data_IF_007456633156
#
_entry.id   IF_007456633156
#
_cell.length_a   1.000
_cell.length_b   1.000
_cell.length_c   1.000
_cell.angle_alpha   90.00
_cell.angle_beta   90.00
_cell.angle_gamma   90.00
#
_symmetry.space_group_name_H-M   'P 1'
#
loop_
_entity.id
_entity.type
_entity.pdbx_description
1 polymer ?
#
# COMPACT_ATOMS: atom_id res chain seq x y z
N UNK A 1 -25.50 -11.19 15.66
CA UNK A 1 -24.57 -10.74 14.59
C UNK A 1 -24.81 -9.24 14.81
N UNK A 2 -23.97 -7.86 14.18
CA UNK A 2 -23.62 -6.62 14.39
C UNK A 2 -24.40 -6.46 13.18
N UNK A 3 -25.76 -5.60 13.18
CA UNK A 3 -26.73 -5.05 12.43
C UNK A 3 -25.97 -3.35 11.80
N UNK A 4 -25.09 -3.11 12.91
CA UNK A 4 -24.63 -1.63 12.52
C UNK A 4 -22.92 -1.56 11.02
N UNK A 5 -22.94 -2.90 11.04
CA UNK A 5 -21.80 -2.54 9.84
C UNK A 5 -20.67 -2.17 10.49
N UNK A 6 -19.63 -2.17 9.85
CA UNK A 6 -18.19 -1.70 10.55
C UNK A 6 -18.12 0.12 10.57
N UNK A 7 -19.16 0.54 10.40
CA UNK A 7 -19.35 2.18 10.35
C UNK A 7 -18.92 2.51 12.00
N UNK A 8 -19.43 1.91 12.84
CA UNK A 8 -19.33 2.32 14.52
C UNK A 8 -17.93 2.12 14.86
N UNK A 9 -17.55 1.10 14.42
CA UNK A 9 -16.00 0.93 14.74
C UNK A 9 -15.23 1.78 14.42
N UNK A 10 -14.57 2.47 13.49
CA UNK A 10 -14.46 3.95 13.12
C UNK A 10 -14.71 5.11 14.36
N UNK A 11 -15.57 5.42 14.90
CA UNK A 11 -16.13 5.79 15.91
C UNK A 11 -15.31 5.78 16.74
N UNK A 12 -15.39 4.05 17.55
CA UNK A 12 -14.41 3.87 18.77
C UNK A 12 -12.88 4.00 18.67
N UNK A 13 -12.61 3.80 17.06
CA UNK A 13 -11.11 3.66 17.05
C UNK A 13 -10.42 4.73 16.89
N UNK A 14 -11.32 6.17 17.00
CA UNK A 14 -10.86 7.39 17.07
C UNK A 14 -10.90 7.71 18.31
N UNK A 15 -11.71 7.27 19.42
CA UNK A 15 -11.83 7.63 20.93
C UNK A 15 -11.09 7.18 21.34
N UNK A 16 -9.95 5.61 20.96
CA UNK A 16 -9.25 4.74 21.35
C UNK A 16 -7.76 5.83 21.40
N UNK A 17 -7.45 6.60 20.28
CA UNK A 17 -6.24 6.79 20.23
C UNK A 17 -5.86 8.63 20.27
N UNK A 18 -6.36 9.39 20.55
CA UNK A 18 -5.96 10.88 20.79
C UNK A 18 -5.28 11.35 20.95
N UNK A 19 -4.12 10.25 21.97
CA UNK A 19 -3.09 11.18 21.84
C UNK A 19 -1.92 10.96 20.86
N UNK A 20 -1.26 11.36 20.63
CA UNK A 20 0.22 11.35 19.50
C UNK A 20 0.96 10.79 19.75
N UNK A 21 1.60 10.19 18.49
CA UNK A 21 2.39 9.21 19.09
C UNK A 21 2.33 7.59 18.55
N UNK A 22 1.13 7.45 17.59
CA UNK A 22 0.74 6.79 17.38
C UNK A 22 1.93 6.02 16.26
N UNK A 23 2.91 5.16 15.93
CA UNK A 23 3.69 4.40 14.32
C UNK A 23 3.02 3.52 14.02
N UNK A 24 1.76 2.58 14.85
CA UNK A 24 1.33 1.63 13.97
C UNK A 24 -0.13 1.41 13.88
N UNK A 25 -0.76 1.85 12.90
CA UNK A 25 -2.25 1.51 12.57
C UNK A 25 -2.66 0.17 11.94
N UNK A 26 -3.15 -1.04 12.58
CA UNK A 26 -3.34 -2.10 12.16
C UNK A 26 -4.83 -2.45 12.28
N UNK A 27 -5.70 -2.86 11.37
CA UNK A 27 -6.95 -3.21 11.00
C UNK A 27 -6.72 -4.53 10.50
N UNK A 28 -7.05 -6.11 11.36
CA UNK A 28 -7.49 -6.93 10.80
C UNK A 28 -9.43 -6.80 11.01
N UNK A 29 -9.89 -6.74 10.16
CA UNK A 29 -11.22 -6.55 9.39
C UNK A 29 -11.96 -7.87 8.84
N UNK A 30 -12.42 -8.10 8.87
CA UNK A 30 -12.82 -10.04 8.40
C UNK A 30 -14.45 -9.27 8.49
N UNK A 31 -15.16 -9.34 6.33
CA UNK A 31 -16.29 -9.15 6.45
C UNK A 31 -16.68 -10.46 5.48
N UNK A 32 -17.67 -10.98 6.43
CA UNK A 32 -18.47 -12.45 6.18
C UNK A 32 -18.93 -12.43 5.11
N UNK A 33 -19.95 -11.07 4.39
CA UNK A 33 -20.51 -11.16 3.48
C UNK A 33 -19.94 -10.30 2.02
N UNK A 34 -19.05 -10.04 1.70
CA UNK A 34 -18.57 -9.44 0.44
C UNK A 34 -18.35 -8.01 0.76
N UNK A 35 -18.70 -7.54 1.76
CA UNK A 35 -19.51 -6.30 2.13
C UNK A 35 -17.46 -5.56 2.22
N UNK A 36 -17.40 -5.02 1.33
CA UNK A 36 -15.89 -4.56 1.17
C UNK A 36 -15.71 -3.11 2.42
N UNK A 37 -15.16 -3.70 3.47
CA UNK A 37 -15.56 -2.37 4.52
C UNK A 37 -14.01 -1.44 3.93
N UNK A 38 -14.96 -0.20 3.15
CA UNK A 38 -14.38 0.91 3.11
C UNK A 38 -13.62 1.67 3.62
N UNK A 39 -12.62 2.39 3.65
CA UNK A 39 -12.19 2.91 4.99
C UNK A 39 -12.79 4.63 5.13
N UNK A 40 -13.21 5.33 6.04
CA UNK A 40 -13.82 6.42 5.12
C UNK A 40 -13.18 7.45 4.92
N UNK A 41 -12.60 7.98 4.40
CA UNK A 41 -11.76 9.34 3.93
C UNK A 41 -11.46 10.26 5.22
N UNK A 42 -12.47 10.47 5.72
CA UNK A 42 -12.95 11.45 7.16
C UNK A 42 -12.09 10.29 8.53
N UNK A 43 -11.66 8.94 8.53
CA UNK A 43 -10.87 8.58 9.41
C UNK A 43 -9.31 8.57 8.89
N UNK A 44 -8.75 8.81 7.72
CA UNK A 44 -7.54 8.99 7.28
C UNK A 44 -7.54 10.47 7.72
N UNK A 45 -8.24 11.54 7.62
CA UNK A 45 -8.11 12.71 7.64
C UNK A 45 -7.60 13.10 9.32
N UNK A 46 -8.94 12.01 9.95
CA UNK A 46 -8.82 12.73 11.22
C UNK A 46 -7.87 12.04 12.02
N UNK A 47 -7.20 10.70 11.47
CA UNK A 47 -5.88 10.32 11.86
C UNK A 47 -4.91 11.07 11.66
N UNK A 48 -4.88 11.57 10.17
CA UNK A 48 -3.46 12.42 10.07
C UNK A 48 -3.19 13.74 10.90
N UNK A 49 -4.53 14.11 11.18
CA UNK A 49 -4.43 14.89 12.14
C UNK A 49 -3.91 15.20 13.80
N UNK A 50 -4.24 13.74 13.66
CA UNK A 50 -3.51 13.25 15.50
C UNK A 50 -2.61 12.91 15.27
N UNK A 51 -2.06 12.10 14.35
CA UNK A 51 -0.93 11.22 14.16
C UNK A 51 0.07 11.31 13.14
N UNK A 52 -0.41 12.29 12.19
CA UNK A 52 0.48 12.72 10.85
C UNK A 52 2.22 12.35 10.94
N UNK A 53 2.55 13.13 11.92
CA UNK A 53 3.99 13.45 11.95
C UNK A 53 4.78 12.09 12.32
N UNK A 54 3.98 11.20 13.37
CA UNK A 54 4.51 9.64 13.79
C UNK A 54 4.12 8.34 13.35
N UNK A 55 2.77 8.48 12.65
CA UNK A 55 2.42 7.42 12.06
C UNK A 55 3.43 6.47 10.70
N UNK A 56 3.99 5.45 10.64
CA UNK A 56 4.94 5.03 10.06
C UNK A 56 4.33 3.85 9.19
N UNK A 57 3.64 2.95 9.40
CA UNK A 57 3.00 1.31 9.31
C UNK A 57 0.97 1.79 9.52
N UNK A 58 0.82 1.55 8.29
CA UNK A 58 -0.81 1.31 7.87
C UNK A 58 -1.28 0.82 7.06
N UNK A 59 -1.64 -0.69 7.82
CA UNK A 59 -2.21 -1.79 7.87
C UNK A 59 -3.16 -2.64 7.81
N UNK A 60 -4.39 -2.03 6.86
CA UNK A 60 -5.71 -2.53 7.02
C UNK A 60 -5.87 -3.55 6.04
N UNK A 61 -5.15 -4.71 5.73
CA UNK A 61 -5.20 -5.77 5.00
C UNK A 61 -6.37 -5.93 3.67
N UNK A 62 -7.28 -6.56 4.06
CA UNK A 62 -8.16 -6.78 2.80
C UNK A 62 -8.83 -5.08 3.20
N UNK A 63 -9.07 -4.64 3.88
CA UNK A 63 -9.58 -3.16 3.75
C UNK A 63 -9.88 -2.18 2.80
N UNK A 64 -11.03 -1.96 1.83
CA UNK A 64 -10.85 -1.63 0.82
C UNK A 64 -10.33 0.58 0.36
N UNK A 65 -9.82 0.81 -0.51
CA UNK A 65 -9.79 1.71 -0.54
C UNK A 65 -10.14 2.49 -1.78
N UNK A 66 -9.93 4.12 -2.10
CA UNK A 66 -9.85 4.13 -3.38
C UNK A 66 -7.98 4.80 -3.51
N UNK A 67 -7.85 4.94 -4.76
CA UNK A 67 -6.58 5.38 -5.31
C UNK A 67 -6.60 6.81 -4.66
N UNK A 68 -7.59 7.64 -4.90
CA UNK A 68 -7.38 9.19 -4.47
C UNK A 68 -7.23 9.00 -2.89
N UNK A 69 -7.99 8.14 -1.98
CA UNK A 69 -7.63 8.20 -0.67
C UNK A 69 -6.39 7.25 -0.10
N UNK A 70 -5.62 6.23 -0.92
CA UNK A 70 -4.60 6.33 -0.86
C UNK A 70 -3.38 7.47 -1.05
N UNK A 71 -3.76 8.28 -2.56
CA UNK A 71 -2.90 9.68 -2.63
C UNK A 71 -2.81 10.48 -1.04
N UNK A 72 -4.02 10.66 -1.06
CA UNK A 72 -4.10 11.16 0.58
C UNK A 72 -3.22 11.02 1.79
N UNK A 73 -3.67 9.71 2.10
CA UNK A 73 -3.07 8.97 2.84
C UNK A 73 -1.00 9.03 2.75
N UNK A 74 -0.75 8.41 1.76
CA UNK A 74 0.72 9.25 1.18
C UNK A 74 1.09 10.48 1.53
N UNK A 75 0.34 11.34 1.03
CA UNK A 75 0.53 12.62 1.47
C UNK A 75 0.60 13.49 2.67
N UNK A 76 -0.30 12.97 3.53
CA UNK A 76 -0.81 13.48 4.89
C UNK A 76 0.26 12.36 5.78
N UNK A 77 1.07 11.83 5.71
CA UNK A 77 1.91 10.92 6.78
C UNK A 77 3.32 10.70 6.19
N UNK A 78 3.84 12.04 6.10
CA UNK A 78 5.42 12.16 5.54
C UNK A 78 6.41 10.59 6.26
N UNK A 79 6.24 10.27 6.64
CA UNK A 79 6.99 8.96 7.98
C UNK A 79 6.40 7.91 7.25
N UNK A 80 5.82 7.61 6.54
CA UNK A 80 5.23 6.62 6.36
C UNK A 80 5.90 5.48 5.46
N UNK A 81 5.80 4.33 6.14
CA UNK A 81 7.03 3.19 5.86
C UNK A 81 6.26 1.79 4.73
N UNK A 82 5.94 1.70 5.81
CA UNK A 82 4.58 0.30 5.15
C UNK A 82 3.12 0.75 5.02
N UNK A 83 2.52 0.22 3.94
CA UNK A 83 1.61 0.48 3.57
C UNK A 83 1.04 -0.89 2.69
N UNK A 84 -0.59 -1.14 3.50
CA UNK A 84 -0.86 -3.04 2.98
C UNK A 84 -2.55 -2.41 3.31
N UNK A 85 -2.80 -2.59 1.89
CA UNK A 85 -4.33 -2.61 1.49
C UNK A 85 -5.27 -3.13 0.50
N UNK A 86 -6.53 -3.19 0.81
CA UNK A 86 -7.10 -3.19 -0.87
C UNK A 86 -7.45 -1.95 -1.98
N UNK A 87 -7.32 -2.13 -2.94
CA UNK A 87 -7.84 -1.02 -4.24
C UNK A 87 -8.00 -1.53 -5.15
N UNK A 88 -8.81 -0.53 -6.00
CA UNK A 88 -9.45 -1.20 -7.24
C UNK A 88 -8.21 -0.02 -7.81
N UNK A 89 -7.54 -0.45 -9.24
CA UNK A 89 -7.42 0.24 -10.18
C UNK A 89 -7.40 -0.47 -11.40
N UNK A 90 -7.15 0.68 -12.58
CA UNK A 90 -7.48 0.39 -13.63
C UNK A 90 -5.79 0.03 -14.78
N UNK A 91 -4.73 0.46 -13.76
CA UNK A 91 -3.67 0.21 -14.73
C UNK A 91 -2.51 0.56 -13.37
N UNK A 92 -0.91 -0.03 -13.68
CA UNK A 92 0.07 0.49 -12.57
C UNK A 92 0.19 1.59 -12.14
N UNK A 93 -0.11 2.53 -13.74
CA UNK A 93 0.53 3.99 -13.52
C UNK A 93 -0.13 4.56 -12.33
N UNK A 94 -1.27 3.95 -12.36
CA UNK A 94 -2.24 4.91 -11.08
C UNK A 94 -1.98 4.59 -9.85
N UNK A 95 -1.78 3.50 -9.71
CA UNK A 95 -0.78 3.18 -8.58
C UNK A 95 0.46 3.96 -7.98
N UNK A 96 1.42 4.31 -8.99
CA UNK A 96 2.59 5.02 -9.07
C UNK A 96 2.03 6.09 -8.66
N UNK A 97 1.08 6.90 -8.99
CA UNK A 97 0.84 8.26 -9.22
C UNK A 97 0.17 8.11 -7.57
N UNK A 98 -0.90 6.95 -7.33
CA UNK A 98 -1.21 7.24 -5.88
C UNK A 98 -0.43 7.30 -4.58
N UNK A 99 0.74 6.49 -4.95
CA UNK A 99 1.79 6.09 -3.83
C UNK A 99 3.39 7.23 -4.15
N UNK A 100 2.72 8.12 -5.03
CA UNK A 100 3.76 9.09 -5.18
C UNK A 100 4.17 9.81 -3.88
N UNK A 101 3.48 10.87 -3.28
CA UNK A 101 3.56 11.30 -2.36
C UNK A 101 4.60 11.14 -0.89
N UNK A 102 4.33 9.73 -0.92
CA UNK A 102 4.96 8.74 0.36
C UNK A 102 7.04 8.14 -0.16
N UNK A 103 7.45 9.21 0.35
CA UNK A 103 9.00 9.76 0.50
C UNK A 103 9.73 8.33 1.27
N UNK A 104 9.02 7.66 2.16
CA UNK A 104 9.30 7.15 3.16
C UNK A 104 9.00 5.87 2.76
N UNK A 105 7.92 5.43 2.07
CA UNK A 105 7.54 3.94 1.82
C UNK A 105 8.86 2.91 1.16
N UNK A 106 8.76 2.50 2.16
CA UNK A 106 9.54 0.60 2.29
C UNK A 106 8.68 0.08 1.49
N UNK A 107 7.78 -0.20 2.05
CA UNK A 107 6.99 -1.82 1.94
C UNK A 107 5.45 -1.46 1.57
N UNK A 108 5.08 -2.01 0.38
CA UNK A 108 3.87 -1.74 0.20
C UNK A 108 3.35 -3.14 -0.31
N UNK A 109 2.14 -3.55 0.06
CA UNK A 109 1.24 -4.99 -0.15
C UNK A 109 -0.11 -4.31 -0.98
N UNK A 110 -0.49 -4.85 -1.50
CA UNK A 110 -1.34 -4.53 -2.06
C UNK A 110 -2.38 -5.95 -2.68
N UNK A 111 -3.64 -5.60 -2.17
CA UNK A 111 -4.68 -6.57 -3.17
C UNK A 111 -5.65 -6.17 -3.95
N UNK A 112 -4.99 -5.80 -5.13
CA UNK A 112 -5.78 -4.94 -6.19
C UNK A 112 -6.75 -5.87 -6.83
N UNK A 113 -7.75 -5.09 -7.13
CA UNK A 113 -8.81 -5.47 -8.29
C UNK A 113 -8.93 -4.54 -9.18
N UNK A 114 -8.46 -5.30 -10.34
CA UNK A 114 -7.84 -4.50 -11.71
C UNK A 114 -9.51 -4.40 -12.17
N UNK A 115 -9.75 -2.99 -12.56
CA UNK A 115 -11.03 -2.46 -13.90
C UNK A 115 -10.58 -2.56 -14.69
N UNK A 116 -11.31 -3.76 -15.90
CA UNK A 116 -11.33 -3.05 -17.30
C UNK A 116 -11.25 -2.49 -17.67
N UNK A 117 -10.21 -1.68 -18.18
CA UNK A 117 -9.97 -0.60 -19.00
C UNK A 117 -10.11 -0.67 -20.27
N UNK A 118 -10.60 0.47 -21.61
CA UNK A 118 -11.19 0.26 -22.70
C UNK A 118 -9.81 -0.20 -24.01
N UNK A 119 -8.73 -0.19 -23.21
CA UNK A 119 -7.47 -0.34 -24.60
C UNK A 119 -6.58 -1.33 -23.52
N UNK A 120 -5.68 -2.42 -23.66
CA UNK A 120 -4.19 -2.74 -23.76
C UNK A 120 -4.08 -3.61 -22.85
N UNK A 121 -4.11 -3.26 -21.77
CA UNK A 121 -4.41 -4.42 -20.23
C UNK A 121 -5.34 -5.73 -20.16
N UNK A 122 -4.02 -6.49 -20.78
CA UNK A 122 -4.50 -7.93 -20.78
C UNK A 122 -4.17 -8.50 -19.39
N UNK A 123 -3.26 -8.05 -18.86
CA UNK A 123 -2.28 -8.87 -17.38
C UNK A 123 -3.02 -7.96 -16.52
N UNK A 124 -3.82 -9.35 -15.56
CA UNK A 124 -3.50 -8.95 -14.46
C UNK A 124 -2.95 -9.07 -13.22
N UNK A 125 -2.02 -8.54 -13.48
CA UNK A 125 -0.44 -8.87 -13.19
C UNK A 125 0.95 -8.36 -13.30
N UNK A 126 1.37 -7.50 -11.88
CA UNK A 126 2.23 -6.12 -12.19
C UNK A 126 3.55 -7.32 -12.94
N UNK A 127 4.38 -7.26 -13.42
CA UNK A 127 5.29 -6.94 -14.22
C UNK A 127 6.63 -7.23 -13.29
N UNK A 128 7.52 -7.35 -13.93
CA UNK A 128 9.17 -7.41 -12.85
C UNK A 128 9.54 -5.86 -13.42
N UNK A 129 9.21 -5.14 -14.64
CA UNK A 129 9.67 -4.17 -15.02
C UNK A 129 8.73 -3.14 -14.46
N UNK A 130 7.49 -2.99 -14.31
CA UNK A 130 6.62 -2.49 -13.43
C UNK A 130 6.49 -1.95 -12.02
N UNK A 131 7.15 -3.32 -11.44
CA UNK A 131 7.66 -3.10 -10.18
C UNK A 131 8.99 -2.37 -9.72
N UNK A 132 9.84 -2.89 -10.64
CA UNK A 132 11.25 -1.77 -10.90
C UNK A 132 10.78 -0.38 -10.96
N UNK A 133 9.69 -0.03 -12.33
CA UNK A 133 9.32 1.57 -12.37
C UNK A 133 8.63 1.91 -11.26
N UNK A 134 8.00 1.51 -10.05
CA UNK A 134 7.62 1.28 -9.02
C UNK A 134 8.70 1.86 -7.62
N UNK A 135 9.62 1.19 -7.39
CA UNK A 135 10.44 1.01 -6.97
C UNK A 135 11.37 2.42 -7.17
N UNK A 136 11.30 2.45 -8.42
CA UNK A 136 12.24 3.97 -8.60
C UNK A 136 11.25 5.13 -9.06
N UNK A 137 10.37 5.15 -8.70
CA UNK A 137 9.27 5.95 -9.10
C UNK A 137 10.08 7.61 -8.84
N UNK A 138 11.27 7.97 -8.18
CA UNK A 138 11.75 9.22 -7.76
C UNK A 138 13.24 8.32 -7.51
N UNK A 139 14.22 9.52 -7.62
CA UNK A 139 15.34 9.47 -7.44
C UNK A 139 15.32 8.86 -5.97
N UNK A 140 14.96 9.91 -4.59
CA UNK A 140 15.07 9.37 -3.25
C UNK A 140 13.84 8.00 -3.03
N UNK A 141 13.20 7.33 -3.80
CA UNK A 141 12.45 6.46 -3.42
C UNK A 141 13.16 5.29 -2.63
N UNK A 142 12.22 4.95 -1.50
CA UNK A 142 12.89 3.64 -0.37
C UNK A 142 11.63 2.66 -0.95
N UNK A 143 11.30 2.71 -1.51
CA UNK A 143 10.03 1.38 -1.89
C UNK A 143 11.13 0.40 -2.65
N UNK A 144 11.64 -0.82 -1.80
CA UNK A 144 12.10 -2.24 -1.84
C UNK A 144 11.19 -3.25 -1.67
N UNK A 145 10.15 -3.30 -1.06
CA UNK A 145 9.17 -4.43 -1.40
C UNK A 145 7.68 -3.55 -1.26
N UNK A 146 7.31 -4.77 -2.92
CA UNK A 146 5.94 -4.87 -3.05
C UNK A 146 5.41 -5.99 -3.47
N UNK A 147 4.22 -6.29 -2.57
CA UNK A 147 3.50 -7.68 -3.14
C UNK A 147 2.13 -7.09 -3.21
N UNK A 148 1.79 -8.14 -4.46
CA UNK A 148 0.40 -8.13 -4.94
C UNK A 148 -0.15 -9.29 -5.41
N UNK A 149 -1.42 -9.25 -4.50
CA UNK A 149 -1.88 -10.71 -4.70
C UNK A 149 -0.74 -11.76 -4.05
N UNK A 150 -0.58 -13.04 -5.23
CA UNK A 150 0.46 -14.00 -4.61
C UNK A 150 2.12 -14.15 -4.94
N UNK A 151 2.10 -12.65 -4.98
CA UNK A 151 3.32 -12.33 -5.95
C UNK A 151 4.15 -11.38 -4.73
N UNK A 152 5.53 -11.35 -4.47
CA UNK A 152 6.66 -10.69 -3.94
C UNK A 152 7.66 -10.18 -4.44
N UNK A 153 7.94 -8.53 -4.86
CA UNK A 153 8.66 -8.22 -5.71
C UNK A 153 9.67 -7.74 -5.04
N UNK A 154 11.16 -7.67 -4.60
CA UNK A 154 12.09 -7.56 -3.90
C UNK A 154 13.10 -6.65 -4.71
N UNK A 155 13.60 -5.11 -4.78
CA UNK A 155 14.81 -4.77 -5.10
C UNK A 155 15.81 -4.12 -4.41
N UNK A 156 16.92 -4.16 -5.32
CA UNK A 156 18.10 -4.26 -4.89
C UNK A 156 19.16 -3.73 -5.59
N UNK A 157 20.38 -2.99 -5.09
CA UNK A 157 21.56 -2.57 -6.12
C UNK A 157 22.37 -3.73 -5.80
N UNK A 158 22.67 -3.61 -7.04
CA UNK A 158 24.07 -4.80 -7.22
C UNK A 158 25.10 -4.03 -7.59
N UNK A 159 26.27 -4.43 -7.29
CA UNK A 159 27.39 -4.09 -8.51
C UNK A 159 28.05 -5.47 -9.29
N UNK A 160 28.15 -4.96 -10.56
CA UNK A 160 28.28 -5.70 -11.73
C UNK A 160 29.68 -5.75 -11.85
N UNK A 161 30.72 -6.54 -12.06
CA UNK A 161 31.87 -6.58 -12.05
C UNK A 161 32.39 -6.30 -12.97
N UNK A 162 31.68 -6.53 -14.49
CA UNK A 162 32.01 -6.88 -16.09
C UNK A 162 31.75 -5.64 -16.85
N UNK A 163 31.58 -4.67 -15.84
CA UNK A 163 31.07 -3.35 -16.64
C UNK A 163 31.26 -1.95 -15.69
N UNK A 164 32.85 -1.64 -15.26
CA UNK A 164 33.14 -0.42 -14.80
C UNK A 164 32.23 0.32 -13.82
N UNK A 165 32.50 -0.99 -12.44
CA UNK A 165 31.88 -0.67 -11.20
C UNK A 165 30.22 -0.37 -11.18
N UNK A 166 28.96 -0.59 -12.04
CA UNK A 166 28.41 0.04 -12.06
C UNK A 166 27.03 0.00 -11.14
N UNK A 167 26.52 0.27 -10.07
CA UNK A 167 25.48 -0.50 -9.46
C UNK A 167 24.14 -0.39 -10.21
N UNK A 168 23.89 -1.45 -10.32
CA UNK A 168 22.36 -1.65 -11.78
C UNK A 168 21.42 -2.19 -10.16
N UNK A 169 20.10 -1.68 -10.39
CA UNK A 169 19.07 -1.97 -9.72
C UNK A 169 17.78 -3.26 -10.62
N UNK A 170 18.70 -3.73 -9.41
CA UNK A 170 17.45 -5.81 -10.19
C UNK A 170 16.53 -5.61 -9.17
N UNK A 171 15.66 -6.44 -10.01
CA UNK A 171 14.34 -6.73 -8.93
C UNK A 171 14.07 -8.18 -9.02
N UNK A 172 14.09 -9.10 -7.58
CA UNK A 172 13.48 -10.54 -7.82
C UNK A 172 12.15 -10.32 -7.99
N UNK A 173 11.72 -11.81 -8.28
CA UNK A 173 10.04 -11.82 -7.80
C UNK A 173 10.10 -13.01 -7.70
N UNK A 174 9.02 -13.82 -6.18
CA UNK A 174 9.32 -14.71 -5.61
C UNK A 174 7.44 -14.63 -5.85
N UNK A 175 7.01 -16.04 -5.70
CA UNK A 175 5.61 -16.45 -5.48
C UNK A 175 5.86 -16.27 -4.17
N UNK A 176 4.89 -15.75 -3.50
CA UNK A 176 4.32 -15.64 -1.82
C UNK A 176 4.17 -17.06 -1.35
N UNK A 177 5.22 -17.97 -0.87
CA UNK A 177 4.72 -19.34 -0.27
C UNK A 177 3.33 -19.23 0.37
N UNK A 178 2.65 -20.12 0.61
CA UNK A 178 1.11 -19.86 1.02
C UNK A 178 1.09 -19.61 2.22
N UNK A 179 1.55 -18.96 2.83
CA UNK A 179 1.33 -18.41 4.45
C UNK A 179 0.81 -16.81 3.98
N UNK A 180 -0.47 -16.59 3.34
CA UNK A 180 -0.77 -15.56 4.19
C UNK A 180 -1.68 -15.75 5.12
N UNK A 181 -1.23 -15.54 6.32
CA UNK A 181 -1.85 -15.93 7.91
C UNK A 181 -0.88 -14.99 8.36
N UNK A 182 -0.96 -13.51 8.76
CA UNK A 182 -0.54 -12.77 9.99
C UNK A 182 -1.57 -11.68 10.34
#
# INVERSE_FOLDING_TARGET
>A
MDNLGPQPLWGWIRELAPRAGLETFRLQAYTFNNGDAGIPRRFVLNLALAHGATLKHFMVGESYMTLSDVECLCSKFPGLETLVCSVSSPDVDSIIHAIAGAKHLQTLTLQVKWIPGDARNTGTSISVEDAKRMMLRSKDSKLRTISVGHYQYTGKWVLHEEEDEKLQFVVSADKAGEGWHT
#
